data_IF_743057304739
#
_entry.id   IF_743057304739
#
_cell.length_a   1.000
_cell.length_b   1.000
_cell.length_c   1.000
_cell.angle_alpha   90.00
_cell.angle_beta   90.00
_cell.angle_gamma   90.00
#
_symmetry.space_group_name_H-M   'P 1'
#
loop_
_entity.id
_entity.type
_entity.pdbx_description
1 polymer ?
#
# COMPACT_ATOMS: atom_id res chain seq x y z
N UNK A 1 -1.66 -9.16 4.10
CA UNK A 1 -2.44 -11.10 3.03
C UNK A 1 -3.75 -11.04 3.79
N UNK A 2 -4.53 -11.48 3.01
CA UNK A 2 -5.39 -12.03 3.88
C UNK A 2 -5.17 -13.48 4.00
N UNK A 3 -5.65 -13.79 5.21
CA UNK A 3 -5.58 -15.34 5.38
C UNK A 3 -6.75 -16.14 4.74
N UNK A 4 -7.87 -15.64 4.79
CA UNK A 4 -8.77 -16.70 3.86
C UNK A 4 -8.82 -17.06 3.11
N UNK A 5 -8.26 -15.77 1.67
CA UNK A 5 -8.29 -16.08 0.11
C UNK A 5 -7.32 -16.17 0.13
N UNK A 6 -5.95 -15.86 0.74
CA UNK A 6 -4.53 -15.79 0.67
C UNK A 6 -4.30 -14.49 -0.36
N UNK A 7 -4.93 -13.71 -1.16
CA UNK A 7 -4.73 -12.88 -1.84
C UNK A 7 -3.72 -11.98 -0.88
N UNK A 8 -2.64 -10.95 -1.58
CA UNK A 8 -1.42 -10.16 -1.19
C UNK A 8 -1.69 -9.00 -1.70
N UNK A 9 -1.59 -7.73 -0.93
CA UNK A 9 -1.38 -6.15 -1.42
C UNK A 9 -0.04 -6.15 -0.91
N UNK A 10 0.65 -5.14 -1.84
CA UNK A 10 1.96 -4.69 -1.39
C UNK A 10 1.78 -3.39 -1.10
N UNK A 11 2.27 -2.37 -0.14
CA UNK A 11 2.39 -1.01 0.42
C UNK A 11 3.76 -0.31 1.26
N UNK A 12 3.87 0.61 0.94
CA UNK A 12 4.91 1.03 1.62
C UNK A 12 4.37 2.20 2.64
N UNK A 13 5.64 2.24 3.77
CA UNK A 13 5.67 2.90 4.84
C UNK A 13 6.93 3.51 4.90
N UNK A 14 7.06 4.97 5.82
CA UNK A 14 8.09 5.12 6.63
C UNK A 14 7.94 4.55 8.04
N UNK A 15 6.47 4.39 8.42
CA UNK A 15 6.66 3.66 9.62
C UNK A 15 5.17 2.23 9.68
N UNK A 16 5.24 1.58 10.03
CA UNK A 16 4.40 0.19 9.65
C UNK A 16 2.97 0.31 10.60
N UNK A 17 3.50 0.65 11.86
CA UNK A 17 2.48 0.80 12.76
C UNK A 17 0.92 1.82 12.66
N UNK A 18 1.30 2.87 12.41
CA UNK A 18 0.59 3.59 11.94
C UNK A 18 -0.48 3.39 10.28
N UNK A 19 0.32 2.76 9.55
CA UNK A 19 -0.49 2.28 8.16
C UNK A 19 -1.22 1.41 9.14
N UNK A 20 -0.43 0.05 9.20
CA UNK A 20 -1.58 -0.46 9.56
C UNK A 20 -3.21 -0.53 10.76
N UNK A 21 -2.98 0.55 11.56
CA UNK A 21 -3.96 1.12 12.26
C UNK A 21 -4.46 1.81 11.64
N UNK A 22 -4.57 2.38 10.55
CA UNK A 22 -5.04 2.92 9.34
C UNK A 22 -5.70 2.64 8.39
N UNK A 23 -5.46 0.77 7.76
CA UNK A 23 -6.42 0.25 7.52
C UNK A 23 -6.69 -0.63 7.97
N UNK A 24 -7.05 -0.58 8.89
CA UNK A 24 -7.81 -1.30 10.61
C UNK A 24 -8.89 -0.19 10.18
N UNK A 25 -8.70 0.73 10.81
CA UNK A 25 -9.50 2.27 10.72
C UNK A 25 -10.35 1.97 9.17
N UNK A 26 -10.02 1.66 8.41
CA UNK A 26 -10.45 1.99 7.32
C UNK A 26 -11.73 1.38 6.80
N UNK A 27 -11.05 0.17 6.68
CA UNK A 27 -12.12 -1.39 6.95
C UNK A 27 -12.93 -1.25 7.77
N UNK A 28 -13.01 -1.18 9.46
CA UNK A 28 -13.89 -0.68 10.43
C UNK A 28 -15.04 0.43 9.54
N UNK A 29 -14.49 1.46 9.31
CA UNK A 29 -15.28 2.93 9.01
C UNK A 29 -15.96 2.68 7.32
N UNK A 30 -15.79 1.82 6.76
CA UNK A 30 -15.97 1.21 5.33
C UNK A 30 -15.36 2.10 4.47
N UNK A 31 -14.06 2.66 4.92
CA UNK A 31 -13.64 3.76 3.98
C UNK A 31 -13.06 3.04 2.92
N UNK A 32 -13.70 3.43 1.71
CA UNK A 32 -12.61 2.70 0.56
C UNK A 32 -11.37 3.82 -0.22
N UNK A 33 -10.06 3.34 0.72
CA UNK A 33 -9.03 4.25 0.13
C UNK A 33 -8.33 3.53 -0.60
N UNK A 34 -8.01 2.44 -0.97
CA UNK A 34 -6.75 1.18 -1.72
C UNK A 34 -7.19 -0.13 -1.70
N UNK A 35 -6.42 -1.04 -2.68
CA UNK A 35 -6.88 -2.05 -2.95
C UNK A 35 -6.86 -2.96 -1.78
N UNK A 36 -6.06 -2.68 -0.94
CA UNK A 36 -5.82 -3.75 0.26
C UNK A 36 -7.16 -3.40 1.23
N UNK A 37 -7.80 -2.34 1.55
CA UNK A 37 -8.61 -2.17 2.08
C UNK A 37 -10.17 -2.37 1.29
N UNK A 38 -10.08 -2.28 -0.07
CA UNK A 38 -11.38 -2.50 -0.62
C UNK A 38 -11.51 -4.35 -0.87
N UNK A 39 -10.59 -5.07 -0.79
CA UNK A 39 -10.66 -6.65 -0.57
C UNK A 39 -11.49 -6.80 0.75
N UNK A 40 -11.41 -6.10 2.09
CA UNK A 40 -11.56 -6.40 2.63
C UNK A 40 -13.42 -5.66 2.89
N UNK A 41 -13.65 -4.83 2.19
CA UNK A 41 -15.25 -4.02 2.21
C UNK A 41 -15.79 -4.58 1.40
N UNK A 42 -15.12 -5.30 0.29
CA UNK A 42 -16.14 -5.83 -1.06
C UNK A 42 -15.68 -7.28 -1.28
N UNK A 43 -14.75 -7.91 -1.24
CA UNK A 43 -14.47 -9.14 -1.71
C UNK A 43 -14.24 -10.08 -0.72
N UNK A 44 -13.75 -9.79 0.33
CA UNK A 44 -13.58 -10.67 1.43
C UNK A 44 -14.13 -10.35 2.60
N UNK A 45 -15.10 -10.33 2.70
CA UNK A 45 -16.15 -9.29 3.92
C UNK A 45 -16.14 -10.56 4.92
N UNK A 46 -16.05 -10.12 6.18
CA UNK A 46 -16.62 -10.58 7.46
C UNK A 46 -17.03 -9.58 8.40
N UNK A 47 -18.62 -9.88 8.60
CA UNK A 47 -19.17 -9.22 9.23
C UNK A 47 -18.77 -9.35 10.79
N UNK A 48 -18.40 -10.01 11.39
CA UNK A 48 -17.83 -10.29 12.66
C UNK A 48 -17.05 -10.02 13.07
N UNK A 49 -15.60 -9.85 12.51
CA UNK A 49 -14.43 -9.42 12.62
C UNK A 49 -13.86 -8.96 11.24
N UNK A 50 -13.77 -7.85 11.03
CA UNK A 50 -13.83 -7.09 9.57
C UNK A 50 -12.22 -7.19 8.98
N UNK A 51 -11.53 -7.19 10.31
CA UNK A 51 -9.72 -7.27 9.93
C UNK A 51 -9.59 -8.38 10.34
N UNK A 52 -9.74 -9.76 10.77
CA UNK A 52 -9.54 -10.79 11.82
C UNK A 52 -8.78 -11.60 10.78
N UNK A 53 -9.35 -11.45 9.55
CA UNK A 53 -8.37 -12.13 8.19
C UNK A 53 -7.00 -11.26 7.67
N UNK A 54 -6.37 -9.98 7.78
CA UNK A 54 -5.54 -9.29 7.79
C UNK A 54 -4.42 -9.65 8.95
N UNK A 55 -3.67 -10.15 7.66
CA UNK A 55 -1.87 -10.72 8.52
C UNK A 55 -1.37 -9.16 7.59
N UNK A 56 -0.40 -8.81 8.73
CA UNK A 56 0.57 -7.46 7.84
C UNK A 56 2.18 -8.31 8.45
N UNK A 57 2.94 -8.16 7.46
CA UNK A 57 4.17 -8.56 7.64
C UNK A 57 5.30 -7.97 7.07
N UNK A 58 6.18 -7.27 6.84
CA UNK A 58 7.36 -6.52 6.39
C UNK A 58 7.95 -7.45 5.30
N UNK A 59 8.16 -7.55 3.90
CA UNK A 59 8.79 -8.14 3.14
C UNK A 59 10.55 -7.59 2.89
N UNK A 60 10.63 -6.22 2.92
CA UNK A 60 11.69 -5.63 2.19
C UNK A 60 11.69 -3.90 3.12
N UNK A 61 12.59 -3.20 2.93
CA UNK A 61 13.32 -2.28 4.09
C UNK A 61 14.09 -1.05 3.22
N UNK A 62 14.73 -0.34 3.39
CA UNK A 62 15.93 1.06 3.65
C UNK A 62 17.04 0.65 4.02
N UNK A 63 18.35 0.15 4.11
CA UNK A 63 19.39 -0.32 4.71
C UNK A 63 20.04 0.98 5.39
N UNK A 64 20.29 2.15 4.60
CA UNK A 64 21.34 3.15 4.61
C UNK A 64 20.80 4.18 4.21
N UNK A 65 20.09 5.37 5.20
CA UNK A 65 18.87 6.52 4.94
C UNK A 65 20.19 7.72 5.38
N UNK A 66 20.61 7.41 5.78
CA UNK A 66 21.42 8.60 6.74
C UNK A 66 21.60 9.44 4.96
N UNK A 67 21.62 10.66 5.06
CA UNK A 67 22.42 11.94 4.63
C UNK A 67 20.74 11.97 3.47
N UNK A 68 20.06 11.23 3.49
CA UNK A 68 19.15 11.04 2.32
C UNK A 68 17.70 12.16 2.87
N UNK A 69 17.07 12.86 1.73
CA UNK A 69 15.96 13.67 2.60
C UNK A 69 14.80 12.66 2.24
N UNK A 70 13.56 13.21 3.20
CA UNK A 70 12.27 12.27 2.91
C UNK A 70 11.70 12.51 1.54
N UNK A 71 11.98 13.18 0.22
CA UNK A 71 11.33 12.82 -0.55
C UNK A 71 12.59 11.76 -1.46
N UNK A 72 13.48 11.68 -1.35
CA UNK A 72 14.35 10.70 -1.48
C UNK A 72 14.08 9.59 -1.12
N UNK A 73 13.80 9.11 0.01
CA UNK A 73 13.64 8.48 1.17
C UNK A 73 11.90 7.48 0.17
N UNK A 74 10.85 8.38 0.34
CA UNK A 74 9.62 8.23 -0.61
C UNK A 74 9.63 7.66 -1.82
N UNK A 75 11.47 8.31 -3.09
CA UNK A 75 11.24 7.70 -4.40
C UNK A 75 11.60 6.19 -3.92
N UNK A 76 12.58 6.02 -3.13
CA UNK A 76 13.04 4.41 -2.88
C UNK A 76 12.36 3.47 -2.12
N UNK A 77 11.13 4.13 -1.39
CA UNK A 77 9.82 3.32 -0.92
C UNK A 77 8.80 2.92 -2.22
N UNK A 78 9.16 3.88 -3.01
CA UNK A 78 7.75 4.00 -4.26
C UNK A 78 8.38 2.69 -5.39
N UNK A 79 9.32 2.89 -5.47
CA UNK A 79 10.47 2.00 -6.16
C UNK A 79 10.17 0.78 -6.08
N UNK A 80 11.14 -0.14 -4.40
CA UNK A 80 10.76 -0.79 -4.01
C UNK A 80 9.05 -1.07 -3.74
N UNK A 81 8.22 -0.55 -3.68
CA UNK A 81 6.62 -0.86 -3.83
C UNK A 81 5.98 -1.78 -5.01
N UNK A 82 6.81 -0.93 -6.04
CA UNK A 82 6.47 -1.23 -7.54
C UNK A 82 7.21 -2.35 -7.77
N UNK A 83 8.51 -2.69 -7.48
CA UNK A 83 9.23 -4.05 -7.91
C UNK A 83 8.05 -5.02 -7.25
N UNK A 84 7.79 -5.33 -6.03
CA UNK A 84 7.13 -5.82 -5.02
C UNK A 84 6.03 -6.18 -5.85
N UNK A 85 5.22 -4.98 -6.21
CA UNK A 85 4.35 -5.52 -6.90
C UNK A 85 4.12 -5.96 -8.15
N UNK A 86 4.80 -5.86 -8.71
CA UNK A 86 5.35 -6.40 -9.98
C UNK A 86 5.38 -8.18 -9.98
N UNK A 87 7.07 -8.23 -8.61
CA UNK A 87 7.03 -9.29 -8.50
C UNK A 87 6.17 -10.60 -8.16
N UNK A 88 5.62 -10.40 -7.29
CA UNK A 88 4.12 -10.76 -6.39
C UNK A 88 2.99 -10.96 -7.23
N UNK A 89 3.14 -10.10 -8.66
CA UNK A 89 1.98 -9.98 -9.28
C UNK A 89 0.54 -9.74 -8.39
N UNK A 90 0.55 -8.85 -7.61
CA UNK A 90 -0.61 -8.60 -6.95
C UNK A 90 -1.21 -7.34 -7.09
N UNK A 91 -1.23 -7.07 -8.41
CA UNK A 91 -2.26 -6.01 -9.16
C UNK A 91 -3.22 -6.95 -10.06
N UNK A 92 -2.73 -8.12 -10.67
CA UNK A 92 -3.65 -8.86 -11.46
C UNK A 92 -4.27 -9.89 -10.23
N UNK A 93 -3.03 -10.82 -9.60
CA UNK A 93 -3.77 -12.51 -9.20
C UNK A 93 -3.83 -11.45 -7.49
N UNK A 94 -3.88 -10.08 -7.16
CA UNK A 94 -3.94 -9.94 -5.49
C UNK A 94 -5.31 -8.87 -5.24
N UNK A 95 -4.28 -7.84 -4.21
CA UNK A 95 -5.58 -6.80 -3.94
C UNK A 95 -4.90 -5.33 -4.54
N UNK A 96 -3.73 -5.32 -5.31
CA UNK A 96 -3.29 -4.23 -5.40
C UNK A 96 -3.95 -3.63 -6.81
N UNK A 97 -4.65 -2.41 -6.76
CA UNK A 97 -5.41 -2.01 -8.05
C UNK A 97 -4.34 -1.13 -9.01
N UNK A 98 -4.72 -0.55 -10.10
CA UNK A 98 -4.02 0.11 -10.88
C UNK A 98 -3.24 1.40 -10.60
N UNK A 99 -4.32 2.17 -9.70
CA UNK A 99 -3.52 3.00 -9.42
C UNK A 99 -2.63 3.37 -8.46
N UNK A 100 -2.55 2.12 -7.85
CA UNK A 100 -1.60 1.57 -6.30
C UNK A 100 -0.15 1.47 -7.18
N UNK A 101 0.30 0.85 -8.49
CA UNK A 101 0.82 1.10 -9.67
C UNK A 101 0.97 2.28 -9.78
N UNK A 102 0.35 3.12 -10.50
CA UNK A 102 0.54 4.19 -10.76
C UNK A 102 0.74 5.54 -9.70
N UNK A 103 0.90 5.17 -8.43
CA UNK A 103 1.03 6.19 -7.60
C UNK A 103 2.18 6.84 -7.91
N UNK A 104 2.14 8.28 -7.21
CA UNK A 104 3.70 9.07 -7.54
C UNK A 104 4.11 9.67 -6.26
N UNK A 105 5.41 9.91 -6.19
CA UNK A 105 5.71 10.34 -5.06
C UNK A 105 5.12 11.89 -4.92
N UNK A 106 5.48 12.52 -4.08
CA UNK A 106 4.96 14.08 -3.49
C UNK A 106 5.63 15.15 -4.39
N UNK A 107 6.94 15.05 -4.79
CA UNK A 107 7.35 15.36 -5.31
C UNK A 107 7.35 15.61 -7.30
N UNK A 108 6.90 14.19 -7.74
CA UNK A 108 6.60 13.96 -9.05
C UNK A 108 5.03 15.19 -9.50
N UNK A 109 4.60 14.79 -8.34
CA UNK A 109 2.91 15.28 -8.30
C UNK A 109 3.21 16.90 -8.14
N UNK A 110 3.99 17.27 -8.02
CA UNK A 110 4.08 18.66 -8.11
C UNK A 110 4.67 19.45 -9.33
N UNK A 111 5.85 18.32 -9.07
CA UNK A 111 6.86 19.09 -11.05
C UNK A 111 5.32 18.51 -12.62
N UNK A 112 4.57 17.54 -11.77
CA UNK A 112 3.71 17.36 -12.98
C UNK A 112 2.45 18.64 -12.98
N UNK A 113 2.11 19.03 -11.80
CA UNK A 113 0.90 20.14 -11.78
C UNK A 113 1.84 21.40 -12.21
N UNK A 114 3.55 21.69 -12.30
CA UNK A 114 4.03 22.91 -12.91
C UNK A 114 4.27 23.09 -14.62
N UNK A 115 4.21 21.46 -15.17
CA UNK A 115 4.08 21.36 -16.48
C UNK A 115 2.93 21.48 -16.95
N UNK A 116 1.72 21.52 -16.26
CA UNK A 116 0.60 21.41 -17.13
C UNK A 116 -0.12 23.11 -16.72
N UNK A 117 0.78 23.92 -16.09
CA UNK A 117 0.76 25.66 -15.84
C UNK A 117 1.36 25.82 -17.00
#
# INVERSE_FOLDING_TARGET
>A
MCTRCREQGVGSTFDWKPRLSNYKSHIKQGINTCGIVKHFLENCVDHEDPCGNLIFFIIDGLNNTDGLSMEQIDDLLLQKEKFWIGTLVTMHKGMNLSHDWNRTTRNQRVQRSNSLA
#
